data_IF_332598713236
#
_entry.id   IF_332598713236
#
_cell.length_a   1.000
_cell.length_b   1.000
_cell.length_c   1.000
_cell.angle_alpha   90.00
_cell.angle_beta   90.00
_cell.angle_gamma   90.00
#
_symmetry.space_group_name_H-M   'P 1'
#
loop_
_entity.id
_entity.type
_entity.pdbx_description
1 polymer ?
#
# COMPACT_ATOMS: atom_id res chain seq x y z
N UNK A 1 -11.70 0.35 11.04
CA UNK A 1 -11.73 -0.26 9.84
C UNK A 1 -13.12 0.20 9.18
N UNK A 2 -13.13 0.41 7.13
CA UNK A 2 -14.15 1.06 7.08
C UNK A 2 -14.68 -0.34 6.43
N UNK A 3 -15.89 -0.56 6.68
CA UNK A 3 -16.32 -1.57 6.28
C UNK A 3 -16.95 -1.53 4.55
N UNK A 4 -16.45 -2.38 4.03
CA UNK A 4 -16.85 -2.91 2.61
C UNK A 4 -17.88 -3.26 2.51
N UNK A 5 -18.89 -2.80 1.90
CA UNK A 5 -20.22 -3.17 1.37
C UNK A 5 -19.69 -4.34 0.33
N UNK A 6 -20.61 -5.35 -0.26
CA UNK A 6 -20.11 -6.19 -1.19
C UNK A 6 -20.48 -6.04 -2.48
N UNK A 7 -20.72 -4.75 -2.47
CA UNK A 7 -20.33 -4.00 -3.88
C UNK A 7 -19.35 -3.59 -4.01
N UNK A 8 -18.41 -2.91 -3.28
CA UNK A 8 -17.35 -2.46 -3.08
C UNK A 8 -15.94 -2.86 -3.19
N UNK A 9 -16.28 -4.87 -2.66
CA UNK A 9 -15.04 -5.49 -2.55
C UNK A 9 -15.02 -6.39 -4.02
N UNK A 10 -15.82 -6.49 -4.90
CA UNK A 10 -15.15 -6.42 -5.98
C UNK A 10 -14.45 -5.41 -7.32
N UNK A 11 -14.63 -4.14 -7.03
CA UNK A 11 -14.19 -3.27 -7.52
C UNK A 11 -12.86 -3.27 -7.22
N UNK A 12 -12.63 -3.37 -5.68
CA UNK A 12 -11.59 -3.41 -4.79
C UNK A 12 -10.58 -4.66 -5.33
N UNK A 13 -11.18 -5.84 -5.62
CA UNK A 13 -10.45 -6.43 -6.19
C UNK A 13 -9.63 -6.64 -7.58
N UNK A 14 -10.69 -6.13 -8.21
CA UNK A 14 -10.39 -5.49 -9.12
C UNK A 14 -9.05 -4.54 -9.61
N UNK A 15 -9.11 -3.82 -8.43
CA UNK A 15 -8.11 -2.43 -8.86
C UNK A 15 -6.69 -3.38 -8.11
N UNK A 16 -6.51 -3.92 -6.89
CA UNK A 16 -5.68 -4.96 -7.10
C UNK A 16 -4.90 -5.68 -7.80
N UNK A 17 -6.17 -6.33 -8.44
CA UNK A 17 -5.66 -7.98 -9.42
C UNK A 17 -4.93 -6.78 -10.36
N UNK A 18 -4.94 -5.09 -10.81
CA UNK A 18 -4.57 -4.54 -12.02
C UNK A 18 -3.36 -3.72 -11.65
N UNK A 19 -3.13 -3.76 -10.16
CA UNK A 19 -1.55 -3.29 -9.93
C UNK A 19 -1.04 -4.36 -9.46
N UNK A 20 -1.71 -5.59 -9.36
CA UNK A 20 -0.03 -7.08 -9.29
C UNK A 20 0.29 -7.15 -10.68
N UNK A 21 -1.11 -7.10 -12.08
CA UNK A 21 -0.12 -7.25 -13.78
C UNK A 21 0.73 -6.20 -14.00
N UNK A 22 0.19 -4.79 -13.72
CA UNK A 22 1.75 -3.87 -13.86
C UNK A 22 2.70 -3.81 -13.13
N UNK A 23 2.48 -4.43 -11.43
CA UNK A 23 4.22 -4.73 -10.87
C UNK A 23 4.91 -5.51 -11.42
N UNK A 24 3.97 -7.11 -12.25
CA UNK A 24 4.63 -8.12 -12.67
C UNK A 24 5.55 -7.73 -13.99
N UNK A 25 4.45 -6.64 -14.42
CA UNK A 25 5.24 -6.19 -16.29
C UNK A 25 6.07 -5.66 -16.00
N UNK A 26 6.31 -4.40 -15.02
CA UNK A 26 7.13 -2.94 -14.72
C UNK A 26 7.76 -2.88 -13.70
N UNK A 27 7.45 -3.83 -13.08
CA UNK A 27 7.85 -3.36 -11.31
C UNK A 27 7.34 -2.19 -10.60
N UNK A 28 7.66 -1.57 -9.55
CA UNK A 28 6.92 -0.60 -8.98
C UNK A 28 6.45 0.77 -10.29
N UNK A 29 5.90 1.06 -9.99
CA UNK A 29 5.19 2.47 -10.77
C UNK A 29 5.91 3.19 -10.11
N UNK A 30 7.08 3.65 -10.46
CA UNK A 30 7.83 5.35 -10.14
C UNK A 30 7.50 6.29 -10.49
N UNK A 31 7.50 7.25 -9.57
CA UNK A 31 6.88 8.90 -10.82
C UNK A 31 8.09 8.94 -11.16
N UNK A 32 9.22 8.68 -11.83
CA UNK A 32 9.33 8.96 -13.08
C UNK A 32 9.36 8.11 -14.43
N UNK A 33 8.02 7.20 -14.03
CA UNK A 33 7.82 5.95 -15.04
C UNK A 33 6.26 6.60 -15.59
N UNK A 34 5.52 7.19 -14.42
CA UNK A 34 3.70 6.79 -14.59
C UNK A 34 3.29 8.36 -14.36
N UNK A 35 4.48 9.26 -13.97
CA UNK A 35 4.03 10.60 -13.11
C UNK A 35 3.57 10.87 -11.75
N UNK A 36 3.52 11.78 -10.77
CA UNK A 36 3.33 11.46 -9.55
C UNK A 36 1.82 10.95 -9.47
N UNK A 37 1.12 11.65 -10.47
CA UNK A 37 -0.85 11.33 -9.85
C UNK A 37 -0.79 9.96 -9.79
N UNK A 38 0.08 9.41 -10.79
CA UNK A 38 -0.32 7.46 -11.17
C UNK A 38 0.43 6.80 -9.71
N UNK A 39 2.05 7.29 -9.79
CA UNK A 39 2.42 6.85 -8.49
C UNK A 39 1.86 6.74 -7.68
N UNK A 40 1.28 7.67 -6.78
CA UNK A 40 0.72 8.24 -5.84
C UNK A 40 -0.97 7.01 -5.77
N UNK A 41 -1.40 7.33 -6.83
CA UNK A 41 -2.36 5.90 -6.81
C UNK A 41 -2.40 4.56 -6.45
N UNK A 42 -1.17 4.29 -7.53
CA UNK A 42 -0.48 2.77 -7.08
C UNK A 42 -0.56 2.73 -5.80
N UNK A 43 -0.01 3.70 -4.82
CA UNK A 43 0.34 3.45 -3.48
C UNK A 43 -0.80 3.28 -2.96
N UNK A 44 -1.99 4.24 -2.78
CA UNK A 44 -3.20 4.20 -2.43
C UNK A 44 -3.83 2.94 -2.63
N UNK A 45 -3.58 2.24 -3.58
CA UNK A 45 -4.05 1.02 -4.16
C UNK A 45 -3.15 -0.65 -3.00
N UNK A 46 -1.56 -0.29 -3.47
CA UNK A 46 -1.57 -0.64 -2.37
C UNK A 46 -1.83 -0.41 -0.49
N UNK A 47 -1.35 0.85 0.19
CA UNK A 47 -1.49 0.76 1.11
C UNK A 47 -3.32 0.62 1.78
N UNK A 48 -4.17 0.30 0.71
CA UNK A 48 -5.20 -0.09 1.21
C UNK A 48 -5.53 -1.84 0.67
N UNK A 49 -4.74 -2.56 -0.04
CA UNK A 49 -4.91 -3.60 -0.05
C UNK A 49 -4.62 -4.96 0.83
N UNK A 50 -4.99 -4.23 2.20
CA UNK A 50 -5.48 -5.04 3.46
C UNK A 50 -6.22 -6.46 3.34
N UNK A 51 -6.75 -6.87 2.30
CA UNK A 51 -7.15 -8.16 2.27
C UNK A 51 -6.01 -9.03 1.52
N UNK A 52 -4.97 -8.53 0.77
CA UNK A 52 -3.66 -9.15 0.02
C UNK A 52 -2.53 -8.94 1.18
N UNK A 53 -2.36 -9.47 2.68
CA UNK A 53 -1.09 -9.19 3.26
C UNK A 53 0.13 -9.57 2.54
N UNK A 54 0.29 -10.35 1.57
CA UNK A 54 1.74 -11.11 1.30
C UNK A 54 1.83 -9.92 -0.51
N UNK A 55 0.76 -9.82 -0.41
CA UNK A 55 1.03 -8.36 -1.87
C UNK A 55 1.19 -7.40 -1.62
N UNK A 56 0.98 -6.79 -0.58
CA UNK A 56 1.09 -5.67 0.50
C UNK A 56 2.70 -5.60 0.92
N UNK A 57 3.02 -7.27 1.45
CA UNK A 57 4.16 -6.76 1.62
C UNK A 57 5.83 -6.71 0.88
N UNK A 58 4.62 -7.43 -0.67
CA UNK A 58 5.72 -7.37 -1.56
C UNK A 58 5.80 -6.21 -2.39
N UNK A 59 4.26 -5.02 -2.35
CA UNK A 59 4.81 -3.31 -2.54
C UNK A 59 5.57 -2.94 -1.60
N UNK A 60 5.87 -2.89 -0.43
CA UNK A 60 6.85 -2.50 0.59
C UNK A 60 8.29 -2.93 0.00
N UNK A 61 8.22 -4.30 -0.18
CA UNK A 61 10.05 -4.16 -0.30
C UNK A 61 9.94 -3.47 -2.14
N UNK A 62 9.13 -3.23 -2.78
CA UNK A 62 9.76 -2.49 -4.28
C UNK A 62 9.36 -1.03 -3.57
N UNK A 63 8.57 -0.81 -3.05
CA UNK A 63 8.30 0.61 -2.87
C UNK A 63 9.66 1.02 -2.55
N UNK A 64 10.15 0.22 -1.32
CA UNK A 64 11.76 0.69 -0.61
C UNK A 64 12.59 0.76 -1.62
N UNK A 65 12.86 -0.36 -2.75
CA UNK A 65 13.89 -0.16 -3.44
C UNK A 65 13.48 0.95 -4.63
N UNK A 66 12.68 1.60 -4.92
CA UNK A 66 11.94 2.83 -5.51
C UNK A 66 12.51 4.02 -4.98
N UNK A 67 12.24 4.24 -3.26
CA UNK A 67 12.75 4.90 -2.09
C UNK A 67 14.34 5.44 -2.28
N UNK A 68 14.90 4.37 -2.50
CA UNK A 68 16.65 4.16 -2.28
C UNK A 68 16.89 4.61 -3.21
N UNK A 69 16.21 4.72 -4.80
CA UNK A 69 16.56 5.27 -5.98
C UNK A 69 15.99 7.14 -6.19
N UNK A 70 15.33 7.27 -4.75
CA UNK A 70 14.67 8.67 -4.75
C UNK A 70 13.64 8.77 -5.82
N UNK A 71 12.75 7.74 -6.29
CA UNK A 71 12.18 7.53 -7.45
C UNK A 71 10.55 7.20 -6.90
N UNK A 72 10.47 6.89 -5.08
CA UNK A 72 8.85 7.51 -4.69
C UNK A 72 9.34 8.31 -3.07
N UNK A 73 8.01 8.47 -3.19
CA UNK A 73 8.09 9.41 -1.50
C UNK A 73 8.28 8.25 -0.58
N UNK A 74 9.35 9.31 0.47
CA UNK A 74 9.75 8.56 1.62
C UNK A 74 8.01 8.43 2.87
N UNK A 75 7.79 9.14 2.48
CA UNK A 75 6.39 9.26 3.34
C UNK A 75 5.36 8.26 2.79
N UNK A 76 5.32 7.82 1.51
CA UNK A 76 4.21 7.13 1.31
C UNK A 76 4.99 5.23 1.87
N UNK A 77 6.37 5.08 1.70
CA UNK A 77 7.29 4.04 2.41
C UNK A 77 7.12 4.06 3.96
N UNK A 78 6.79 5.12 4.53
CA UNK A 78 6.82 5.28 5.95
C UNK A 78 5.52 4.87 6.70
N UNK A 79 4.37 5.41 5.88
CA UNK A 79 2.89 4.59 6.00
C UNK A 79 2.84 3.23 5.46
N UNK A 80 3.01 2.86 4.54
CA UNK A 80 3.09 1.27 4.33
C UNK A 80 3.64 0.59 5.29
N UNK A 81 4.75 0.88 5.42
CA UNK A 81 5.64 0.38 6.26
C UNK A 81 4.72 0.02 7.63
N UNK A 82 4.32 1.10 8.60
CA UNK A 82 3.66 0.96 9.37
C UNK A 82 2.29 0.00 9.40
N UNK A 83 1.05 0.45 8.43
CA UNK A 83 0.28 -1.06 8.19
C UNK A 83 1.03 -2.05 8.03
N UNK A 84 1.97 -2.66 7.17
CA UNK A 84 2.33 -4.15 7.12
C UNK A 84 2.83 -4.11 8.71
N UNK A 85 3.45 -3.62 9.07
CA UNK A 85 3.63 -3.75 10.99
C UNK A 85 2.24 -3.89 11.67
N UNK A 86 1.86 -3.42 11.88
CA UNK A 86 0.32 -3.26 12.57
C UNK A 86 -0.77 -4.53 12.18
N UNK A 87 -0.95 -4.67 10.81
CA UNK A 87 -1.54 -6.20 11.04
C UNK A 87 -1.32 -7.65 10.91
N UNK A 88 0.33 -7.36 11.15
CA UNK A 88 0.79 -8.46 11.63
C UNK A 88 1.19 -8.12 13.20
N UNK A 89 0.65 -7.21 13.87
CA UNK A 89 0.82 -7.52 15.32
C UNK A 89 2.10 -6.74 15.82
N UNK A 90 2.93 -6.23 14.82
CA UNK A 90 4.05 -5.28 15.62
C UNK A 90 3.83 -4.38 15.39
N UNK A 91 5.08 -3.68 15.99
CA UNK A 91 4.87 -2.10 17.03
C UNK A 91 5.23 -1.75 15.85
N UNK A 92 4.71 -0.20 15.67
CA UNK A 92 5.08 0.66 14.28
C UNK A 92 6.28 1.04 14.38
N UNK A 93 7.27 1.76 13.57
CA UNK A 93 8.58 2.36 13.44
C UNK A 93 7.92 4.24 13.46
N UNK A 94 7.01 4.43 13.01
CA UNK A 94 7.07 5.99 12.26
C UNK A 94 5.15 6.57 12.92
N UNK A 95 5.13 5.26 13.42
CA UNK A 95 3.36 6.34 13.79
C UNK A 95 2.33 6.28 13.23
N UNK A 96 2.21 6.19 12.13
CA UNK A 96 1.66 6.68 11.08
C UNK A 96 0.00 6.15 11.41
N UNK A 97 -0.33 4.86 11.68
CA UNK A 97 -1.18 4.21 11.73
C UNK A 97 -2.30 4.51 13.48
N UNK A 98 -3.46 4.64 13.58
CA UNK A 98 -4.51 4.70 14.40
C UNK A 98 -5.45 4.08 14.31
N UNK A 99 -5.58 3.16 16.15
CA UNK A 99 -6.51 2.21 16.06
C UNK A 99 -7.57 2.96 17.54
N UNK A 100 -8.22 3.94 17.43
CA UNK A 100 -9.74 4.13 18.76
C UNK A 100 -10.18 2.91 18.59
N UNK A 101 -9.59 2.59 20.12
CA UNK A 101 -10.20 1.64 20.86
C UNK A 101 -11.09 2.20 21.78
N UNK A 102 -12.73 1.71 21.56
CA UNK A 102 -14.30 2.46 22.36
C UNK A 102 -13.86 1.29 23.67
N UNK A 103 -13.37 2.04 24.45
CA UNK A 103 -13.89 0.57 26.08
C UNK A 103 -15.64 1.17 26.64
N UNK A 104 -16.16 0.01 25.92
CA UNK A 104 -17.33 -0.18 26.69
C UNK A 104 -17.45 -1.17 28.18
#
# INVERSE_FOLDING_TARGET
>A
MIKISAWNLKTYQRHVTRLKEIINRYGWPTHNLVGEQAANAAWLLAQHSDHFPSFQKRCLKLLKKAVMKNQASKEDLAYLTDRVLVRRGKKQVYGTQFFIRFWV
#
